data_IF_660846009482
#
_entry.id   IF_660846009482
#
_cell.length_a   1.000
_cell.length_b   1.000
_cell.length_c   1.000
_cell.angle_alpha   90.00
_cell.angle_beta   90.00
_cell.angle_gamma   90.00
#
_symmetry.space_group_name_H-M   'P 1'
#
loop_
_entity.id
_entity.type
_entity.pdbx_description
1 polymer ?
#
# COMPACT_ATOMS: atom_id res chain seq x y z
N UNK A 1 -1.59 -20.16 1.98
CA UNK A 1 -1.94 -19.06 2.08
C UNK A 1 -0.35 -17.88 2.58
N UNK A 2 -0.18 -17.16 1.81
CA UNK A 2 1.14 -16.29 1.87
C UNK A 2 0.39 -14.73 2.11
N UNK A 3 0.82 -14.72 3.51
CA UNK A 3 1.56 -13.01 3.86
C UNK A 3 1.88 -12.44 2.55
N UNK A 4 1.81 -11.04 2.53
CA UNK A 4 2.55 -10.29 1.74
C UNK A 4 4.02 -10.23 2.92
N UNK A 5 5.42 -9.98 1.98
CA UNK A 5 6.43 -10.11 2.31
C UNK A 5 7.14 -8.31 2.21
N UNK A 6 7.95 -8.32 3.03
CA UNK A 6 8.57 -6.78 3.28
C UNK A 6 8.77 -6.15 1.15
N UNK A 7 9.28 -7.10 0.84
CA UNK A 7 9.65 -7.46 -0.90
C UNK A 7 8.63 -7.22 -1.85
N UNK A 8 7.50 -8.04 -1.56
CA UNK A 8 6.60 -7.86 -2.26
C UNK A 8 5.89 -6.34 -2.22
N UNK A 9 5.37 -6.06 -0.88
CA UNK A 9 5.16 -4.91 -0.61
C UNK A 9 5.79 -3.33 -0.59
N UNK A 10 7.11 -3.69 -1.08
CA UNK A 10 7.84 -2.42 -1.65
C UNK A 10 7.14 -2.58 -3.15
N UNK A 11 7.11 -3.66 -3.58
CA UNK A 11 7.29 -3.91 -5.10
C UNK A 11 5.79 -2.96 -5.26
N UNK A 12 4.82 -3.38 -4.90
CA UNK A 12 3.72 -2.78 -4.72
C UNK A 12 3.42 -1.04 -4.76
N UNK A 13 4.32 -0.99 -3.71
CA UNK A 13 4.34 0.48 -3.50
C UNK A 13 5.03 1.37 -4.72
N UNK A 14 6.17 0.47 -5.07
CA UNK A 14 7.14 1.31 -6.29
C UNK A 14 5.82 1.34 -7.48
N UNK A 15 5.40 0.17 -7.66
CA UNK A 15 4.55 0.10 -8.75
C UNK A 15 3.20 1.58 -8.90
N UNK A 16 2.68 1.67 -7.78
CA UNK A 16 1.96 2.80 -7.05
C UNK A 16 2.24 4.28 -7.74
N UNK A 17 3.97 4.27 -7.36
CA UNK A 17 4.66 5.45 -7.60
C UNK A 17 4.92 5.60 -9.25
N UNK A 18 5.61 4.49 -9.32
CA UNK A 18 5.56 4.76 -10.82
C UNK A 18 3.76 4.84 -11.81
N UNK A 19 2.93 4.61 -11.37
CA UNK A 19 1.70 4.58 -12.36
C UNK A 19 1.00 3.75 -12.46
N UNK A 20 1.68 1.94 -12.79
CA UNK A 20 1.53 1.10 -13.00
C UNK A 20 0.83 0.65 -12.71
N UNK A 21 -0.08 0.80 -11.62
CA UNK A 21 -1.22 0.76 -11.02
C UNK A 21 -1.51 1.53 -10.40
N UNK A 22 -3.19 2.10 -10.33
CA UNK A 22 -3.34 2.88 -9.82
C UNK A 22 -3.66 3.10 -8.17
N UNK A 23 -4.55 1.98 -8.14
CA UNK A 23 -4.54 1.23 -6.35
C UNK A 23 -4.37 0.33 -6.51
N UNK A 24 -4.23 -0.28 -5.00
CA UNK A 24 -3.85 -1.82 -4.34
C UNK A 24 -5.04 -1.89 -3.12
N UNK A 25 -5.63 -2.54 -3.48
CA UNK A 25 -6.21 -3.12 -2.28
C UNK A 25 -6.00 -4.18 -1.09
N UNK A 26 -5.95 -3.68 0.36
CA UNK A 26 -4.65 -4.36 1.42
C UNK A 26 -6.15 -4.75 2.69
N UNK A 27 -5.71 -6.37 2.52
CA UNK A 27 -6.63 -7.22 3.35
C UNK A 27 -6.62 -6.36 4.61
N UNK A 28 -7.30 -6.78 5.72
CA UNK A 28 -7.27 -6.32 7.13
C UNK A 28 -6.10 -6.78 7.39
N UNK A 29 -5.55 -7.94 7.43
CA UNK A 29 -4.20 -8.84 8.03
C UNK A 29 -3.41 -8.61 7.09
N UNK A 30 -3.26 -8.00 6.48
CA UNK A 30 -1.92 -7.10 5.72
C UNK A 30 -1.59 -5.95 5.62
N UNK A 31 -2.66 -5.46 6.35
CA UNK A 31 -2.79 -3.56 6.35
C UNK A 31 -1.48 -4.28 7.63
N UNK A 32 -0.96 -3.99 8.48
CA UNK A 32 -0.39 -3.83 9.58
C UNK A 32 1.05 -3.91 8.84
N UNK A 33 1.33 -5.01 7.91
CA UNK A 33 2.45 -5.28 7.39
C UNK A 33 2.87 -4.31 6.62
N UNK A 34 1.63 -3.72 5.67
CA UNK A 34 1.83 -3.46 4.68
C UNK A 34 2.35 -1.69 5.24
N UNK A 35 1.36 -1.27 6.10
CA UNK A 35 2.02 -0.29 6.87
C UNK A 35 3.17 0.20 7.54
N UNK A 36 4.19 -0.89 7.71
CA UNK A 36 5.18 -0.78 8.46
C UNK A 36 6.12 -0.53 7.49
N UNK A 37 6.11 -1.45 6.39
CA UNK A 37 6.93 -0.64 5.04
C UNK A 37 6.53 0.67 4.43
N UNK A 38 5.25 1.06 4.64
CA UNK A 38 4.90 2.54 4.15
C UNK A 38 5.54 3.51 4.99
N UNK A 39 5.58 3.28 6.39
CA UNK A 39 5.67 4.53 6.78
C UNK A 39 7.34 4.75 6.52
N UNK A 40 7.85 4.03 5.83
CA UNK A 40 9.46 4.05 6.10
C UNK A 40 9.97 4.47 4.77
N UNK A 41 8.74 4.31 3.82
CA UNK A 41 9.16 5.57 2.43
C UNK A 41 9.37 6.70 2.25
N UNK A 42 10.33 6.82 1.33
CA UNK A 42 10.06 8.98 1.29
C UNK A 42 9.27 9.36 1.16
N UNK A 43 8.21 8.72 0.37
CA UNK A 43 7.33 9.38 -0.36
C UNK A 43 5.67 9.02 0.10
N UNK A 44 5.74 8.79 1.68
CA UNK A 44 4.91 8.18 1.86
C UNK A 44 4.14 9.21 2.50
N UNK A 45 4.10 10.07 2.79
CA UNK A 45 3.15 11.05 2.06
C UNK A 45 2.22 11.74 1.02
N UNK A 46 2.66 11.10 -0.09
CA UNK A 46 1.72 10.97 -1.38
C UNK A 46 1.06 9.78 -1.37
N UNK A 47 1.10 8.86 -0.24
CA UNK A 47 0.21 7.80 -0.52
C UNK A 47 -0.93 7.85 0.33
N UNK A 48 -1.94 7.66 -0.55
CA UNK A 48 -3.19 8.01 0.85
C UNK A 48 -4.06 6.37 0.98
N UNK A 49 -4.51 6.33 2.48
CA UNK A 49 -5.24 4.85 2.60
C UNK A 49 -5.91 5.18 3.00
N UNK A 50 -7.26 4.68 1.95
CA UNK A 50 -8.51 4.64 2.44
C UNK A 50 -9.28 3.18 2.86
N UNK A 51 -10.03 3.67 4.09
CA UNK A 51 -10.43 2.58 5.06
C UNK A 51 -11.97 1.78 3.91
N UNK A 52 -11.85 0.75 3.91
CA UNK A 52 -13.21 -0.01 3.09
C UNK A 52 -13.89 -0.62 3.99
N UNK A 53 -15.16 -0.45 4.33
CA UNK A 53 -16.34 -1.42 4.34
C UNK A 53 -15.69 -2.92 4.72
N UNK A 54 -16.17 -3.90 6.03
CA UNK A 54 -15.20 -4.83 5.42
C UNK A 54 -14.07 -5.35 6.49
N UNK A 55 -13.46 -3.90 6.48
CA UNK A 55 -11.76 -3.87 7.43
C UNK A 55 -10.65 -3.75 5.88
N UNK A 56 -10.81 -3.70 4.61
CA UNK A 56 -9.87 -3.51 3.83
C UNK A 56 -9.52 -2.16 3.66
N UNK A 57 -8.59 -1.75 3.35
CA UNK A 57 -7.59 -0.21 2.97
C UNK A 57 -7.34 -0.21 1.51
N UNK A 58 -7.51 0.80 0.73
CA UNK A 58 -7.58 0.76 -0.82
C UNK A 58 -5.68 2.22 -0.31
N UNK A 59 -4.92 1.76 -1.27
CA UNK A 59 -4.03 2.99 -1.22
C UNK A 59 -3.67 3.46 -2.72
N UNK A 60 -3.77 4.74 -2.59
CA UNK A 60 -3.41 5.29 -3.79
C UNK A 60 -2.49 6.19 -3.80
N UNK A 61 -1.64 6.63 -4.83
CA UNK A 61 -0.38 7.78 -4.91
C UNK A 61 -0.74 8.63 -5.38
N UNK A 62 -0.27 9.89 -4.88
CA UNK A 62 -1.21 11.28 -5.44
C UNK A 62 0.29 12.13 -5.82
N UNK A 63 -0.14 12.04 -7.25
CA UNK A 63 0.72 13.10 -7.62
C UNK A 63 0.72 14.23 -7.60
N UNK A 64 1.78 14.97 -6.93
CA UNK A 64 1.38 16.52 -7.16
C UNK A 64 2.56 17.57 -7.76
#
# INVERSE_FOLDING_TARGET
MVALNKEEIEEIIEKLRNGEIKQYEVTKEEFMEFREVLIKQKDKEQIRGEAKKGGGVVYTHVNE
#
